data_IF_690095190310
#
_entry.id   IF_690095190310
#
_cell.length_a   1.000
_cell.length_b   1.000
_cell.length_c   1.000
_cell.angle_alpha   90.00
_cell.angle_beta   90.00
_cell.angle_gamma   90.00
#
_symmetry.space_group_name_H-M   'P 1'
#
loop_
_entity.id
_entity.type
_entity.pdbx_description
1 polymer ?
#
# COMPACT_ATOMS: atom_id res chain seq x y z
N UNK A 1 11.51 9.63 -4.09
CA UNK A 1 10.36 8.42 -4.28
C UNK A 1 10.01 7.98 -5.73
N UNK A 2 10.53 7.30 -6.28
CA UNK A 2 9.94 7.02 -7.41
C UNK A 2 9.25 5.80 -7.66
N UNK A 3 9.00 5.23 -6.71
CA UNK A 3 8.27 4.08 -6.27
C UNK A 3 7.33 4.60 -4.93
N UNK A 4 6.01 3.86 -4.77
CA UNK A 4 5.40 4.16 -3.41
C UNK A 4 4.55 3.06 -3.79
N UNK A 5 4.72 2.49 -2.08
CA UNK A 5 3.32 1.32 -2.27
C UNK A 5 2.51 1.87 -1.02
N UNK A 6 1.11 1.78 -1.65
CA UNK A 6 -0.09 2.46 -0.76
C UNK A 6 -0.75 1.30 -0.03
N UNK A 7 -1.13 2.14 0.89
CA UNK A 7 -2.15 0.96 1.98
C UNK A 7 -3.96 1.45 1.34
N UNK A 8 -4.37 1.25 2.18
CA UNK A 8 -6.04 0.88 2.00
C UNK A 8 -6.43 2.51 1.94
N UNK A 9 -5.96 3.06 3.31
CA UNK A 9 -7.07 4.19 3.67
C UNK A 9 -6.02 5.23 2.44
N UNK A 10 -5.17 5.40 2.12
CA UNK A 10 -5.21 6.14 1.22
C UNK A 10 -6.32 6.49 -0.33
N UNK A 11 -6.57 4.62 -0.68
CA UNK A 11 -7.67 4.49 -1.84
C UNK A 11 -8.74 5.23 -1.32
N UNK A 12 -9.41 4.85 0.06
CA UNK A 12 -10.90 5.25 1.07
C UNK A 12 -10.70 6.52 1.15
N UNK A 13 -9.31 7.30 1.19
CA UNK A 13 -10.10 8.64 1.36
C UNK A 13 -9.68 9.22 0.20
N UNK A 14 -8.94 9.18 -0.96
CA UNK A 14 -9.39 9.60 -2.28
C UNK A 14 -10.39 9.47 -3.07
N UNK A 15 -11.08 8.15 -2.60
CA UNK A 15 -12.44 8.06 -3.59
C UNK A 15 -13.45 8.94 -2.67
N UNK A 16 -13.14 9.55 -1.46
CA UNK A 16 -14.34 9.63 -0.87
C UNK A 16 -13.90 11.34 -1.13
N UNK A 17 -12.71 11.88 -1.55
CA UNK A 17 -12.39 13.21 -1.98
C UNK A 17 -12.80 13.45 -3.41
N UNK A 18 -13.00 12.18 -4.07
CA UNK A 18 -13.38 11.99 -5.66
C UNK A 18 -11.94 12.31 -6.31
N UNK A 19 -10.66 12.41 -6.02
CA UNK A 19 -9.90 12.41 -6.28
C UNK A 19 -8.70 11.31 -6.00
N UNK A 20 -9.24 10.16 -6.53
CA UNK A 20 -8.68 9.06 -6.68
C UNK A 20 -7.54 9.43 -8.32
N UNK A 21 -8.18 9.51 -8.95
CA UNK A 21 -7.57 9.81 -10.82
C UNK A 21 -6.24 11.07 -10.40
N UNK A 22 -6.48 11.38 -9.51
CA UNK A 22 -4.89 12.28 -9.08
C UNK A 22 -3.58 11.80 -8.29
N UNK A 23 -4.01 10.88 -8.16
CA UNK A 23 -2.86 9.82 -7.30
C UNK A 23 -2.30 9.29 -8.54
N UNK A 24 -3.13 9.08 -9.83
CA UNK A 24 -2.05 8.54 -10.95
C UNK A 24 -1.55 9.85 -11.94
N UNK A 25 -1.49 10.83 -11.57
CA UNK A 25 -1.28 11.68 -12.12
C UNK A 25 0.42 12.25 -11.73
N UNK A 26 0.24 11.56 -10.56
CA UNK A 26 2.21 12.07 -10.25
C UNK A 26 2.98 11.04 -10.90
N UNK A 27 4.50 11.90 -10.59
CA UNK A 27 5.61 10.66 -11.65
C UNK A 27 6.34 10.02 -10.09
N UNK A 28 5.02 9.23 -9.80
CA UNK A 28 5.77 8.28 -9.12
C UNK A 28 4.69 6.98 -9.48
N UNK A 29 5.72 5.83 -9.57
CA UNK A 29 4.80 4.73 -10.14
C UNK A 29 4.29 3.90 -8.49
N UNK A 30 3.04 3.89 -8.45
CA UNK A 30 2.28 3.48 -7.48
C UNK A 30 2.22 1.97 -7.98
N UNK A 31 2.50 1.10 -6.78
CA UNK A 31 1.73 -0.01 -6.21
C UNK A 31 1.51 -0.62 -5.27
N UNK A 32 0.52 -1.48 -4.78
CA UNK A 32 -0.21 -2.09 -3.65
C UNK A 32 -0.08 -2.82 -3.45
N UNK A 33 -0.16 -3.86 -2.34
CA UNK A 33 -0.51 -5.33 -2.44
C UNK A 33 -1.92 -6.09 -2.48
N UNK A 34 -1.76 -7.14 -3.22
CA UNK A 34 -2.82 -7.93 -2.97
C UNK A 34 -4.05 -8.27 -1.50
N UNK A 35 -3.03 -8.33 -0.30
CA UNK A 35 -3.58 -8.02 0.57
C UNK A 35 -4.93 -6.66 0.84
N UNK A 36 -3.91 -5.50 0.43
CA UNK A 36 -4.63 -4.06 0.83
C UNK A 36 -5.44 -4.51 -0.17
N UNK A 37 -5.28 -4.65 -1.19
CA UNK A 37 -6.88 -4.72 -2.57
C UNK A 37 -7.87 -5.81 -1.62
N UNK A 38 -7.29 -6.48 -1.23
CA UNK A 38 -8.71 -7.64 -0.71
C UNK A 38 -9.34 -6.72 0.75
N UNK A 39 -9.09 -5.74 1.08
CA UNK A 39 -9.58 -4.88 2.26
C UNK A 39 -10.79 -4.12 1.60
N UNK A 40 -10.80 -3.64 0.14
CA UNK A 40 -11.12 -2.78 -0.25
C UNK A 40 -13.05 -3.98 -0.53
N UNK A 41 -13.72 -2.71 -0.21
CA UNK A 41 -15.29 -3.29 -0.38
C UNK A 41 -15.80 -2.64 -2.21
N UNK A 42 -16.41 -3.85 -2.63
CA UNK A 42 -17.83 -2.76 -3.61
C UNK A 42 -17.32 -1.69 -4.45
N UNK A 43 -17.89 -0.97 -4.03
CA UNK A 43 -17.43 0.26 -5.00
C UNK A 43 -16.09 0.70 -4.73
N UNK A 44 -15.51 0.31 -3.45
CA UNK A 44 -14.18 1.27 -3.06
C UNK A 44 -13.49 0.38 -4.53
N UNK A 45 -13.06 -1.45 -4.84
CA UNK A 45 -12.40 -2.20 -5.56
C UNK A 45 -12.89 -1.93 -6.75
N UNK A 46 -14.40 -1.72 -7.33
CA UNK A 46 -14.71 -1.22 -8.74
C UNK A 46 -13.79 -0.05 -9.26
N UNK A 47 -13.88 1.13 -8.18
CA UNK A 47 -13.25 2.36 -8.56
C UNK A 47 -11.92 2.19 -8.90
N UNK A 48 -11.33 1.49 -8.05
CA UNK A 48 -9.59 1.28 -7.55
C UNK A 48 -9.46 0.43 -9.54
N UNK A 49 -9.94 -0.49 -9.37
CA UNK A 49 -9.68 -1.89 -10.63
C UNK A 49 -9.77 -0.98 -12.20
N UNK A 50 -10.28 0.19 -12.17
CA UNK A 50 -9.78 0.92 -13.69
C UNK A 50 -8.27 1.28 -13.69
N UNK A 51 -7.81 1.76 -12.44
CA UNK A 51 -6.60 1.79 -12.31
C UNK A 51 -5.57 0.28 -11.92
N UNK A 52 -6.08 -0.12 -12.19
CA UNK A 52 -5.40 -1.99 -11.59
C UNK A 52 -5.57 -2.45 -13.77
N UNK A 53 -6.55 -2.12 -14.07
CA UNK A 53 -6.61 -2.62 -15.84
C UNK A 53 -5.84 -1.49 -16.87
N UNK A 54 -6.08 -0.67 -16.53
CA UNK A 54 -4.92 0.65 -17.57
C UNK A 54 -3.44 0.62 -16.69
N UNK A 55 -2.85 -0.38 -15.82
CA UNK A 55 -1.71 -0.64 -15.44
C UNK A 55 -1.30 0.58 -15.06
N UNK A 56 -2.12 1.42 -14.32
CA UNK A 56 -1.62 3.08 -13.67
C UNK A 56 -1.27 2.12 -11.99
N UNK A 57 -1.91 1.33 -11.63
CA UNK A 57 -1.47 0.81 -10.26
C UNK A 57 -1.34 -0.43 -10.68
N UNK A 58 -0.12 -1.16 -9.86
CA UNK A 58 0.62 -2.58 -10.16
C UNK A 58 0.15 -3.16 -8.61
N UNK A 59 0.17 -4.34 -8.68
CA UNK A 59 -0.37 -5.14 -7.99
C UNK A 59 0.59 -6.15 -7.58
N UNK A 60 1.32 -6.51 -5.89
CA UNK A 60 2.15 -7.26 -5.76
C UNK A 60 1.52 -7.99 -5.30
N UNK A 61 1.83 -10.04 -5.73
CA UNK A 61 1.17 -10.54 -4.91
C UNK A 61 2.27 -11.84 -4.52
N UNK A 62 1.93 -12.04 -2.82
CA UNK A 62 3.37 -12.75 -2.12
C UNK A 62 3.22 -13.97 -2.24
N UNK A 63 4.11 -14.66 -2.45
CA UNK A 63 4.56 -16.25 -2.65
C UNK A 63 4.20 -16.78 -0.81
N UNK A 64 3.78 -17.95 -1.02
CA UNK A 64 3.91 -18.58 0.32
C UNK A 64 4.59 -17.76 1.32
N UNK A 65 6.13 -18.57 0.79
CA UNK A 65 7.45 -17.97 1.33
C UNK A 65 7.39 -16.53 1.99
N UNK A 66 6.82 -15.71 1.08
CA UNK A 66 7.10 -14.57 1.81
C UNK A 66 5.72 -13.77 2.49
N UNK A 67 4.61 -14.29 2.14
CA UNK A 67 3.85 -14.54 3.56
C UNK A 67 4.24 -15.08 5.19
N UNK A 68 4.99 -16.15 4.91
CA UNK A 68 4.97 -16.42 6.30
C UNK A 68 5.76 -15.24 6.75
N UNK A 69 6.92 -15.08 6.06
CA UNK A 69 7.37 -13.90 6.55
C UNK A 69 6.93 -12.73 7.17
N UNK A 70 6.37 -11.84 6.23
CA UNK A 70 5.60 -11.11 7.08
C UNK A 70 4.67 -11.80 8.38
N UNK A 71 3.70 -12.25 7.95
CA UNK A 71 3.37 -12.71 9.69
C UNK A 71 4.42 -13.03 10.95
N UNK A 72 5.47 -13.26 10.13
CA UNK A 72 6.54 -13.56 11.23
C UNK A 72 6.98 -12.04 11.62
N UNK A 73 6.77 -11.02 10.56
CA UNK A 73 7.21 -9.63 11.04
C UNK A 73 7.25 -9.48 12.38
N UNK A 74 8.41 -8.83 13.29
CA UNK A 74 8.27 -7.68 14.54
C UNK A 74 7.77 -6.50 14.10
N UNK A 75 6.68 -6.57 14.92
CA UNK A 75 5.86 -4.52 14.28
C UNK A 75 4.96 -4.60 15.98
N UNK A 76 4.68 -3.60 15.83
CA UNK A 76 3.75 -2.93 17.01
C UNK A 76 1.89 -4.06 16.87
N UNK A 77 1.38 -4.14 17.97
CA UNK A 77 0.18 -4.94 18.13
C UNK A 77 -0.73 -4.37 16.95
N UNK A 78 -0.47 -2.47 16.82
CA UNK A 78 -1.59 -2.15 15.93
C UNK A 78 -1.74 -1.84 14.51
N UNK A 79 -0.82 -2.74 14.18
CA UNK A 79 -0.08 -2.78 12.62
C UNK A 79 -1.16 -4.50 12.31
N UNK A 80 -1.88 -4.09 11.21
CA UNK A 80 -2.73 -5.42 10.87
C UNK A 80 -1.56 -5.80 9.65
N UNK A 81 -2.15 -7.21 9.32
CA UNK A 81 -0.79 -8.25 8.26
C UNK A 81 -1.00 -7.33 6.96
N UNK A 82 -2.22 -6.52 6.65
CA UNK A 82 -1.57 -5.64 5.47
C UNK A 82 -0.80 -4.65 5.79
N UNK A 83 -1.00 -4.24 6.83
CA UNK A 83 0.41 -2.74 7.20
C UNK A 83 1.48 -3.64 7.00
N UNK A 84 1.80 -4.47 7.51
CA UNK A 84 2.96 -5.76 7.50
C UNK A 84 3.42 -5.76 6.18
N UNK A 85 2.54 -6.28 4.86
CA UNK A 85 2.54 -6.46 3.77
C UNK A 85 2.94 -5.04 3.21
N UNK A 86 2.84 -3.79 2.94
CA UNK A 86 2.82 -2.76 3.19
C UNK A 86 4.29 -2.70 2.99
N UNK A 87 4.64 -2.52 4.23
CA UNK A 87 6.46 -2.14 4.72
C UNK A 87 7.08 -3.54 3.87
N UNK A 88 6.91 -4.63 3.81
CA UNK A 88 7.64 -5.92 3.65
C UNK A 88 8.12 -5.12 1.95
N UNK A 89 6.88 -5.19 0.97
CA UNK A 89 6.85 -4.69 -0.14
C UNK A 89 7.88 -3.54 -0.41
N UNK A 90 8.02 -2.65 0.14
CA UNK A 90 8.88 -1.47 0.25
C UNK A 90 10.37 -1.46 0.85
N UNK A 91 10.12 -2.20 1.72
CA UNK A 91 11.87 -3.02 1.94
C UNK A 91 12.59 -3.55 0.70
N UNK A 92 11.59 -4.74 0.09
CA UNK A 92 12.32 -5.88 -1.10
C UNK A 92 12.43 -4.69 -2.16
N UNK A 93 11.40 -3.60 -2.48
CA UNK A 93 11.78 -3.11 -3.81
C UNK A 93 12.25 -1.53 -3.70
N UNK A 94 12.33 -0.73 -2.35
CA UNK A 94 13.35 -0.32 -2.29
C UNK A 94 12.40 1.13 -2.54
N UNK A 95 10.81 1.43 -2.55
CA UNK A 95 10.03 2.15 -2.20
C UNK A 95 9.62 2.61 -1.31
N UNK A 96 8.88 3.50 -1.54
CA UNK A 96 8.58 4.66 -0.40
C UNK A 96 7.01 4.18 -0.08
N UNK A 97 6.65 4.49 0.77
CA UNK A 97 5.44 4.61 1.82
C UNK A 97 4.54 5.41 1.78
N UNK A 98 3.32 5.32 0.77
CA UNK A 98 1.90 6.37 1.03
C UNK A 98 1.17 6.16 2.21
N UNK A 99 0.93 6.80 2.90
CA UNK A 99 -0.04 6.17 4.48
C UNK A 99 -0.60 7.51 4.76
N UNK A 100 -1.78 7.31 5.50
CA UNK A 100 -2.05 8.79 6.51
C UNK A 100 -2.36 7.94 7.53
N UNK A 101 -1.92 6.54 7.82
CA UNK A 101 -2.21 6.06 9.53
C UNK A 101 -0.83 6.54 9.85
N UNK A 102 -1.00 6.42 11.50
CA UNK A 102 0.22 7.30 12.54
C UNK A 102 0.81 5.86 12.82
N UNK A 103 0.19 4.92 13.32
CA UNK A 103 1.19 3.84 13.72
C UNK A 103 2.03 3.34 12.42
N UNK A 104 1.21 3.03 11.28
CA UNK A 104 2.12 2.68 9.99
C UNK A 104 3.19 3.91 9.24
N UNK A 105 2.93 4.79 9.64
CA UNK A 105 4.33 6.02 9.12
C UNK A 105 4.90 5.86 10.09
N UNK A 106 4.75 5.85 11.89
CA UNK A 106 5.94 5.24 12.57
C UNK A 106 6.63 4.08 12.54
N UNK A 107 6.11 3.16 12.25
CA UNK A 107 6.71 2.12 11.63
C UNK A 107 7.65 2.02 10.76
N UNK A 108 7.07 2.97 9.54
CA UNK A 108 8.35 2.93 8.52
C UNK A 108 9.24 4.10 8.62
N UNK A 109 9.01 4.53 9.36
CA UNK A 109 9.85 5.54 9.73
C UNK A 109 11.43 4.48 10.57
N UNK A 110 10.65 4.27 11.42
CA UNK A 110 11.76 2.87 12.10
C UNK A 110 12.63 2.06 11.51
N UNK A 111 11.83 2.01 10.44
CA UNK A 111 12.35 0.88 9.05
C UNK A 111 12.98 1.43 8.44
N UNK A 112 13.69 2.72 8.55
CA UNK A 112 14.46 4.06 7.76
C UNK A 112 13.67 3.84 6.04
N UNK A 113 12.21 3.90 6.32
CA UNK A 113 12.11 3.90 4.63
C UNK A 113 11.15 5.41 4.72
N UNK A 114 11.35 5.65 3.25
CA UNK A 114 10.38 7.45 3.24
C UNK A 114 8.63 6.82 3.14
N UNK A 115 8.61 7.82 3.61
CA UNK A 115 6.74 7.84 4.29
C UNK A 115 6.34 9.32 3.61
N UNK A 116 5.27 9.76 3.09
CA UNK A 116 4.55 10.73 2.53
C UNK A 116 2.65 10.64 3.09
#
# INVERSE_FOLDING_TARGET
>A
MKIAITDANIFIDLIKLQWLGYLFCIDIEIYTTLEVINELIDDQLERVTIFIQSRQLNIYSFSSSELEQIMQMAAPAALTMQDKSVVFLAKNIQAGVLSGDNPLRKFCAKQNLEVK
#
